data_IF_691861727718
#
_entry.id   IF_691861727718
#
_cell.length_a   1.000
_cell.length_b   1.000
_cell.length_c   1.000
_cell.angle_alpha   90.00
_cell.angle_beta   90.00
_cell.angle_gamma   90.00
#
_symmetry.space_group_name_H-M   'P 1'
#
loop_
_entity.id
_entity.type
_entity.pdbx_description
1 polymer ?
#
# COMPACT_ATOMS: atom_id res chain seq x y z
N UNK A 1 -12.79 10.61 26.09
CA UNK A 1 -12.51 11.40 27.43
C UNK A 1 -12.04 12.87 26.79
N UNK A 2 -12.02 13.61 26.27
CA UNK A 2 -11.68 15.12 26.14
C UNK A 2 -10.97 15.60 27.59
N UNK A 3 -9.91 15.44 27.73
CA UNK A 3 -9.39 17.02 28.88
C UNK A 3 -8.84 18.28 27.98
N UNK A 4 -9.70 19.15 28.41
CA UNK A 4 -9.27 20.56 27.96
C UNK A 4 -8.41 21.19 28.60
N UNK A 5 -7.02 21.50 28.19
CA UNK A 5 -6.22 22.05 28.44
C UNK A 5 -6.20 23.88 28.82
N UNK A 6 -6.36 24.38 30.53
CA UNK A 6 -6.34 25.00 31.18
C UNK A 6 -5.04 26.14 30.60
N UNK A 7 -4.91 27.04 29.74
CA UNK A 7 -3.95 28.12 29.64
C UNK A 7 -4.32 29.28 30.54
N UNK A 8 -3.33 29.01 31.48
CA UNK A 8 -3.03 30.33 32.47
C UNK A 8 -1.88 31.04 31.62
N UNK A 9 -2.04 32.58 32.02
CA UNK A 9 -1.11 33.69 31.38
C UNK A 9 -0.02 34.22 32.60
N UNK A 10 1.14 33.58 32.34
CA UNK A 10 2.19 34.67 33.30
C UNK A 10 2.12 36.05 32.99
N UNK A 11 1.93 36.94 33.34
CA UNK A 11 2.50 38.72 33.32
C UNK A 11 3.19 38.38 33.97
N UNK A 12 4.67 39.29 33.51
CA UNK A 12 5.78 39.88 34.02
C UNK A 12 5.62 40.60 35.20
N UNK A 13 6.96 40.77 35.75
CA UNK A 13 6.85 41.49 37.62
C UNK A 13 7.27 42.72 37.12
N UNK A 14 6.80 43.73 37.03
CA UNK A 14 7.52 44.90 37.42
C UNK A 14 7.76 45.09 38.95
N UNK A 15 8.59 45.10 39.41
CA UNK A 15 10.06 45.08 40.79
C UNK A 15 10.91 46.48 40.05
N UNK A 16 9.93 47.43 40.95
CA UNK A 16 10.94 48.95 40.99
C UNK A 16 11.43 48.99 42.33
N UNK A 17 12.81 48.94 42.12
CA UNK A 17 14.02 48.88 43.43
C UNK A 17 13.64 50.47 44.13
N UNK A 18 13.86 51.02 45.07
CA UNK A 18 13.81 52.03 45.61
C UNK A 18 15.05 53.00 45.46
N UNK A 19 14.77 54.19 45.74
CA UNK A 19 15.70 55.32 45.30
C UNK A 19 16.22 55.44 46.41
N UNK A 20 17.34 55.99 47.41
CA UNK A 20 17.90 56.97 47.75
C UNK A 20 19.38 57.00 48.01
N UNK A 21 20.04 58.28 48.18
CA UNK A 21 19.20 59.98 48.70
C UNK A 21 20.98 60.56 48.66
N UNK A 22 20.23 61.88 48.16
CA UNK A 22 20.91 63.14 47.98
C UNK A 22 20.37 64.17 48.37
N UNK A 23 20.54 65.04 49.68
CA UNK A 23 20.02 65.88 49.59
C UNK A 23 20.56 66.93 51.41
N UNK A 24 21.68 67.21 51.79
CA UNK A 24 22.03 67.92 53.24
C UNK A 24 21.44 70.04 52.16
N UNK A 25 20.98 70.10 53.40
CA UNK A 25 21.05 71.69 53.42
C UNK A 25 21.47 71.93 54.91
N UNK A 26 22.85 72.40 55.11
CA UNK A 26 23.29 72.92 55.75
C UNK A 26 22.50 74.50 55.82
N UNK A 27 21.67 74.96 57.01
CA UNK A 27 21.53 76.16 57.40
C UNK A 27 22.21 76.69 58.93
N UNK A 28 22.70 77.32 58.68
CA UNK A 28 23.35 78.38 59.40
C UNK A 28 22.67 79.53 59.64
N UNK A 29 21.87 79.91 60.42
CA UNK A 29 21.30 81.34 61.46
C UNK A 29 20.98 81.33 62.24
N UNK A 30 21.17 82.58 63.18
CA UNK A 30 22.00 83.54 62.44
C UNK A 30 22.30 84.07 64.37
N UNK A 31 22.97 85.01 64.26
CA UNK A 31 23.39 86.01 65.80
C UNK A 31 22.32 86.39 66.64
N UNK A 32 22.55 86.71 68.02
CA UNK A 32 22.23 87.74 68.28
C UNK A 32 22.99 88.09 70.05
N UNK A 33 24.08 88.27 69.39
CA UNK A 33 24.36 88.72 70.83
C UNK A 33 24.53 90.35 71.03
N UNK A 34 23.06 90.53 72.41
CA UNK A 34 23.16 91.90 72.37
C UNK A 34 23.86 92.14 73.44
N UNK A 35 24.72 92.95 73.39
CA UNK A 35 26.26 93.70 73.94
C UNK A 35 25.66 95.28 74.75
N UNK A 36 25.75 95.14 75.55
CA UNK A 36 25.13 96.52 76.64
C UNK A 36 24.94 97.58 75.95
N UNK A 37 24.71 98.56 76.25
CA UNK A 37 24.50 99.78 76.33
C UNK A 37 23.46 100.29 77.64
N UNK A 38 24.25 101.52 78.05
CA UNK A 38 23.66 101.90 79.52
C UNK A 38 22.99 103.43 79.40
N UNK A 39 21.77 103.29 79.52
CA UNK A 39 22.10 105.00 80.31
C UNK A 39 22.05 105.42 81.69
N UNK A 40 22.93 106.41 81.22
CA UNK A 40 23.61 107.65 82.61
C UNK A 40 22.00 107.85 82.65
N UNK A 41 21.15 108.37 83.58
CA UNK A 41 20.36 109.44 84.48
C UNK A 41 20.46 108.62 85.66
N UNK A 42 21.26 110.00 86.81
CA UNK A 42 21.09 109.95 88.19
C UNK A 42 19.95 110.04 89.08
N UNK A 43 20.71 109.36 89.89
CA UNK A 43 19.36 110.01 90.75
C UNK A 43 18.64 109.30 92.06
N UNK A 44 18.99 108.67 93.30
CA UNK A 44 18.43 107.99 94.15
C UNK A 44 18.80 106.52 94.40
N UNK A 45 20.14 105.95 94.18
CA UNK A 45 19.94 104.53 94.11
C UNK A 45 21.08 104.34 95.69
N UNK A 46 20.58 103.59 96.35
CA UNK A 46 21.13 103.45 97.80
C UNK A 46 19.99 102.15 98.93
N UNK A 47 18.73 102.56 99.12
CA UNK A 47 17.58 102.02 99.77
C UNK A 47 16.97 100.57 98.82
N UNK A 48 16.63 100.59 97.76
CA UNK A 48 16.86 99.58 96.83
C UNK A 48 17.50 98.11 96.78
N UNK A 49 19.00 98.58 96.44
CA UNK A 49 19.73 97.82 96.47
C UNK A 49 20.04 97.08 97.59
N UNK A 50 20.43 97.74 98.57
CA UNK A 50 20.46 96.60 99.87
C UNK A 50 19.01 95.44 100.18
N UNK A 51 17.93 95.79 99.93
CA UNK A 51 16.97 95.24 99.99
C UNK A 51 17.16 94.01 99.43
N UNK A 52 17.32 93.99 98.50
CA UNK A 52 17.86 93.05 96.80
C UNK A 52 19.19 92.59 97.46
N UNK A 53 20.21 93.03 97.55
CA UNK A 53 20.95 92.20 98.05
C UNK A 53 20.54 91.07 99.33
N UNK A 54 20.07 91.47 99.95
CA UNK A 54 19.59 90.88 101.07
C UNK A 54 18.57 89.81 100.56
N UNK A 55 17.93 89.91 99.75
CA UNK A 55 16.78 89.18 99.50
C UNK A 55 17.25 88.10 98.58
N UNK A 56 18.55 88.40 97.38
CA UNK A 56 19.05 87.55 97.12
C UNK A 56 20.13 86.73 97.99
N UNK A 57 20.61 86.94 99.01
CA UNK A 57 21.53 85.67 99.88
C UNK A 57 20.47 85.30 100.46
N UNK A 58 19.27 85.28 100.69
CA UNK A 58 17.83 84.59 101.39
C UNK A 58 17.83 83.52 99.81
N UNK A 59 18.05 83.63 98.37
CA UNK A 59 17.23 83.03 97.72
C UNK A 59 18.41 81.99 97.36
N UNK A 60 19.37 82.38 97.74
CA UNK A 60 20.54 81.66 97.42
C UNK A 60 20.85 80.55 98.70
N UNK A 61 20.49 80.76 99.90
CA UNK A 61 20.76 80.05 100.77
C UNK A 61 19.87 79.16 100.52
N UNK A 62 18.30 79.33 99.89
CA UNK A 62 17.31 78.40 100.17
C UNK A 62 17.34 77.46 98.89
N UNK A 63 18.01 78.11 97.68
CA UNK A 63 18.61 77.04 96.69
C UNK A 63 19.96 76.44 96.69
N UNK A 64 21.02 76.54 97.94
CA UNK A 64 21.88 75.61 98.35
C UNK A 64 21.14 74.70 98.96
N UNK A 65 20.16 74.89 100.38
CA UNK A 65 19.59 74.12 101.05
C UNK A 65 18.41 73.27 99.85
N UNK A 66 18.15 73.50 99.44
CA UNK A 66 16.94 72.79 98.48
C UNK A 66 18.16 71.83 97.30
N UNK A 67 19.20 72.23 96.64
CA UNK A 67 19.56 71.72 96.44
C UNK A 67 20.53 70.18 96.86
N UNK A 68 20.97 70.47 98.43
CA UNK A 68 21.70 69.32 99.03
C UNK A 68 20.22 68.54 99.75
N UNK A 69 18.99 69.20 99.99
CA UNK A 69 17.99 68.30 100.36
C UNK A 69 17.98 67.05 98.97
N UNK A 70 17.46 67.94 98.17
CA UNK A 70 17.50 67.47 97.28
C UNK A 70 18.27 66.08 96.11
N UNK A 71 19.85 66.34 96.16
CA UNK A 71 20.92 65.44 96.38
C UNK A 71 20.88 64.24 97.15
N UNK A 72 20.46 64.38 98.47
CA UNK A 72 19.97 63.59 99.41
C UNK A 72 18.83 62.57 99.29
N UNK A 73 17.64 63.06 98.55
CA UNK A 73 16.60 62.79 98.26
C UNK A 73 16.86 61.85 97.00
N UNK A 74 17.75 62.06 95.73
CA UNK A 74 17.75 61.05 94.98
C UNK A 74 19.09 60.27 95.24
N UNK A 75 19.61 60.39 96.45
CA UNK A 75 20.36 59.17 96.45
C UNK A 75 19.76 58.40 97.78
N UNK A 76 18.82 58.51 98.52
CA UNK A 76 18.31 57.65 99.11
C UNK A 76 17.11 56.83 97.89
N UNK A 77 16.68 57.59 97.79
CA UNK A 77 15.33 56.85 96.51
C UNK A 77 15.90 55.93 95.09
N UNK A 78 17.32 56.33 94.63
CA UNK A 78 17.57 55.40 93.52
C UNK A 78 18.76 55.30 93.97
N UNK A 79 19.49 54.95 95.62
CA UNK A 79 20.72 54.72 95.55
C UNK A 79 22.08 55.18 94.77
N UNK A 80 23.20 53.92 94.80
CA UNK A 80 24.29 54.14 94.13
C UNK A 80 24.01 54.07 92.45
N UNK A 81 22.98 53.94 91.84
CA UNK A 81 22.21 53.82 90.39
C UNK A 81 21.71 55.00 89.90
N UNK A 82 22.32 56.24 89.14
CA UNK A 82 21.15 56.54 88.36
C UNK A 82 20.51 56.55 87.77
N UNK A 83 19.04 57.07 87.43
CA UNK A 83 18.19 56.47 86.01
C UNK A 83 18.24 56.68 85.21
N UNK A 84 19.57 57.42 84.66
CA UNK A 84 19.90 57.44 83.34
C UNK A 84 20.65 56.13 83.08
N UNK A 85 21.67 55.51 84.00
CA UNK A 85 22.05 54.38 84.00
C UNK A 85 20.99 53.22 84.22
N UNK A 86 20.33 53.22 84.65
CA UNK A 86 19.46 52.14 84.90
C UNK A 86 19.24 52.50 83.21
N UNK A 87 18.09 53.51 83.15
CA UNK A 87 17.68 53.28 80.83
C UNK A 87 18.47 52.74 80.47
N UNK A 88 20.08 53.42 79.89
CA UNK A 88 20.86 53.11 79.62
C UNK A 88 21.26 51.44 79.66
N UNK A 89 21.23 50.92 80.25
CA UNK A 89 21.47 49.64 80.97
C UNK A 89 20.48 48.71 80.32
N UNK A 90 18.83 48.94 80.29
CA UNK A 90 17.69 48.46 79.82
C UNK A 90 17.39 48.68 77.94
N UNK A 91 18.04 49.54 77.74
CA UNK A 91 18.18 49.99 76.46
C UNK A 91 18.99 48.93 75.41
N UNK A 92 20.11 49.03 76.39
CA UNK A 92 21.28 48.32 76.03
C UNK A 92 21.36 46.96 75.83
N UNK A 93 20.08 46.05 76.93
CA UNK A 93 20.06 44.49 76.87
C UNK A 93 19.04 44.58 75.93
N UNK A 94 17.79 45.54 75.61
CA UNK A 94 17.01 45.07 74.61
C UNK A 94 17.61 45.23 73.04
N UNK A 95 18.66 45.94 72.79
CA UNK A 95 19.42 46.43 71.21
C UNK A 95 20.42 44.88 71.59
N UNK A 96 20.76 44.35 72.73
CA UNK A 96 21.41 43.31 72.27
C UNK A 96 20.67 41.86 72.00
N UNK A 97 19.60 41.89 73.08
CA UNK A 97 18.59 40.46 72.45
C UNK A 97 18.25 40.50 70.43
N UNK A 98 17.63 42.01 70.63
CA UNK A 98 16.90 42.52 69.12
C UNK A 98 17.88 42.18 68.15
N UNK A 99 19.11 42.45 68.48
CA UNK A 99 20.73 42.48 67.36
C UNK A 99 20.94 41.00 67.12
N UNK A 100 20.52 40.25 68.57
CA UNK A 100 21.41 39.17 68.82
C UNK A 100 19.94 37.87 67.69
N UNK A 101 18.81 38.51 67.94
CA UNK A 101 17.57 37.74 67.09
C UNK A 101 17.95 38.02 65.45
N UNK A 102 18.28 39.41 65.17
CA UNK A 102 17.87 40.00 64.12
C UNK A 102 19.17 39.44 63.21
N UNK A 103 20.28 38.91 64.30
CA UNK A 103 20.95 38.46 63.05
C UNK A 103 21.21 36.90 63.25
N UNK A 104 20.47 36.11 63.77
CA UNK A 104 20.34 34.46 63.96
C UNK A 104 19.29 34.72 62.35
N UNK A 105 18.12 35.14 62.67
CA UNK A 105 17.20 35.64 60.98
C UNK A 105 18.00 35.79 60.05
N UNK A 106 19.08 36.43 60.15
CA UNK A 106 19.64 37.26 58.53
C UNK A 106 20.98 35.70 58.34
N UNK A 107 21.29 35.32 58.93
CA UNK A 107 22.01 34.12 58.82
C UNK A 107 21.03 32.95 58.20
N UNK A 108 19.93 32.31 58.99
CA UNK A 108 18.88 31.79 58.02
C UNK A 108 18.47 31.98 56.84
N UNK A 109 18.01 33.36 56.71
CA UNK A 109 18.00 33.64 55.80
C UNK A 109 18.89 33.93 54.76
N UNK A 110 19.94 33.75 54.88
CA UNK A 110 21.38 33.77 54.37
C UNK A 110 21.56 32.44 53.52
N UNK A 111 21.05 31.64 54.16
CA UNK A 111 21.93 30.15 54.13
C UNK A 111 20.31 29.64 53.39
N UNK A 112 19.37 30.05 54.12
CA UNK A 112 18.43 29.52 53.02
C UNK A 112 18.26 30.38 51.64
N UNK A 113 18.60 31.40 51.16
CA UNK A 113 18.75 31.70 50.29
C UNK A 113 19.83 31.17 49.02
N UNK A 114 20.68 30.90 49.66
CA UNK A 114 22.14 29.53 49.06
C UNK A 114 21.05 28.43 48.91
N UNK A 115 20.88 27.71 49.69
CA UNK A 115 20.26 26.48 49.49
C UNK A 115 18.94 26.51 48.44
N UNK A 116 18.52 27.40 48.60
CA UNK A 116 17.08 27.56 47.24
C UNK A 116 18.16 28.23 45.85
N UNK A 117 18.95 28.94 45.74
CA UNK A 117 19.52 28.66 44.71
C UNK A 117 20.23 28.08 43.77
N UNK A 118 20.91 26.76 44.92
CA UNK A 118 21.22 25.56 44.38
C UNK A 118 20.35 24.55 43.93
N UNK A 119 19.12 25.07 44.66
CA UNK A 119 18.16 23.37 44.25
C UNK A 119 17.69 24.21 43.19
N UNK A 120 17.28 25.19 42.86
CA UNK A 120 16.52 25.95 41.46
C UNK A 120 17.92 25.48 40.31
N UNK A 121 19.22 25.85 40.55
CA UNK A 121 20.10 25.43 39.74
C UNK A 121 20.16 23.63 39.10
N UNK A 122 19.56 22.89 39.69
CA UNK A 122 19.66 21.49 40.35
C UNK A 122 18.53 20.85 39.60
N UNK A 123 17.67 21.63 39.53
CA UNK A 123 16.01 21.23 39.28
C UNK A 123 16.31 22.05 37.70
N UNK A 124 16.78 23.43 37.04
CA UNK A 124 16.98 23.25 35.85
C UNK A 124 17.99 22.63 35.07
N UNK A 125 18.97 22.02 35.56
CA UNK A 125 19.40 20.77 34.70
C UNK A 125 19.02 19.71 35.01
N UNK A 126 18.41 19.26 35.95
CA UNK A 126 17.33 17.69 35.71
C UNK A 126 16.25 17.94 34.68
N UNK A 127 15.37 19.23 34.58
CA UNK A 127 14.66 19.65 33.52
C UNK A 127 15.37 19.52 32.40
N UNK A 128 16.49 19.91 32.10
CA UNK A 128 17.67 20.28 30.30
C UNK A 128 17.45 18.51 30.16
N UNK A 129 18.38 17.84 31.39
CA UNK A 129 18.28 16.46 31.00
C UNK A 129 17.01 15.77 30.73
N UNK A 130 16.13 15.91 31.36
CA UNK A 130 15.07 14.99 31.36
C UNK A 130 14.26 15.07 29.68
N UNK A 131 14.08 16.71 29.51
CA UNK A 131 14.01 17.19 27.94
C UNK A 131 14.96 16.26 26.50
N UNK A 132 16.33 16.67 27.07
CA UNK A 132 17.34 15.80 26.48
C UNK A 132 16.90 14.35 26.03
N UNK A 133 16.80 13.55 27.07
CA UNK A 133 16.79 12.13 27.22
C UNK A 133 15.10 11.93 26.56
N UNK A 134 14.19 12.38 26.30
CA UNK A 134 12.98 12.19 26.26
C UNK A 134 12.95 13.01 24.59
N UNK A 135 14.17 13.80 23.95
CA UNK A 135 13.72 14.54 22.55
C UNK A 135 15.14 13.02 21.86
N UNK A 136 15.93 12.85 22.98
CA UNK A 136 16.81 11.30 22.34
C UNK A 136 16.27 10.25 21.93
N UNK A 137 14.93 9.79 23.03
CA UNK A 137 14.41 8.85 22.90
C UNK A 137 13.18 8.83 21.64
N UNK A 138 12.69 10.11 21.49
CA UNK A 138 11.80 10.01 20.74
C UNK A 138 12.70 10.20 18.78
N UNK A 139 13.61 10.76 19.18
CA UNK A 139 14.69 10.81 17.91
C UNK A 139 15.32 9.31 17.20
N UNK A 140 15.28 8.63 18.75
CA UNK A 140 15.55 6.84 18.15
C UNK A 140 14.65 6.30 17.64
N UNK A 141 13.27 6.30 17.97
CA UNK A 141 11.91 6.10 18.02
C UNK A 141 11.89 6.54 16.30
N UNK A 142 11.69 7.71 15.79
CA UNK A 142 11.31 8.26 14.74
C UNK A 142 12.67 7.37 13.63
N UNK A 143 14.01 7.47 14.00
CA UNK A 143 14.54 6.61 13.20
C UNK A 143 14.52 4.92 12.90
N UNK A 144 13.81 4.92 13.73
CA UNK A 144 13.44 2.96 13.78
C UNK A 144 11.90 3.11 13.32
N UNK A 145 11.40 3.90 13.04
CA UNK A 145 10.27 4.00 12.30
C UNK A 145 10.31 4.17 10.63
N UNK A 146 11.55 5.39 10.60
CA UNK A 146 11.91 5.13 8.99
C UNK A 146 12.56 3.68 8.70
N UNK A 147 13.25 3.38 9.32
CA UNK A 147 14.16 2.21 9.36
C UNK A 147 13.32 0.77 8.88
N UNK A 148 12.47 1.18 9.53
CA UNK A 148 11.14 -0.24 9.66
C UNK A 148 10.16 0.05 8.44
N UNK A 149 10.07 1.32 7.59
CA UNK A 149 9.66 2.13 6.39
C UNK A 149 10.01 1.34 5.27
N UNK A 150 11.71 1.98 5.93
CA UNK A 150 12.80 1.27 3.85
C UNK A 150 12.64 0.06 4.03
N UNK A 151 12.86 -0.98 5.20
CA UNK A 151 12.71 -2.55 5.33
C UNK A 151 11.31 -2.80 4.69
N UNK A 152 10.21 -2.29 4.70
CA UNK A 152 8.72 -2.80 4.45
C UNK A 152 9.24 -2.23 2.90
N UNK A 153 9.37 -1.16 2.28
CA UNK A 153 9.45 -0.91 0.94
C UNK A 153 10.60 -1.34 -0.02
N UNK A 154 11.56 -2.27 0.34
CA UNK A 154 12.61 -2.89 0.38
C UNK A 154 11.64 -4.38 -0.08
N UNK A 155 11.24 -5.09 1.30
CA UNK A 155 10.25 -6.17 1.25
C UNK A 155 9.35 -6.51 -0.05
N UNK A 156 8.67 -5.13 -0.06
CA UNK A 156 7.49 -5.05 -1.59
C UNK A 156 7.84 -5.10 -2.57
N UNK A 157 9.36 -4.25 -2.80
CA UNK A 157 9.72 -4.22 -4.15
C UNK A 157 10.24 -5.37 -4.71
N UNK A 158 11.02 -5.77 -3.78
CA UNK A 158 11.45 -7.36 -3.97
C UNK A 158 10.44 -8.76 -3.94
N UNK A 159 9.56 -8.30 -3.75
CA UNK A 159 8.37 -9.58 -3.61
C UNK A 159 7.25 -9.31 -5.02
N UNK A 160 7.54 -7.95 -5.73
CA UNK A 160 6.89 -7.82 -6.83
C UNK A 160 7.60 -8.18 -7.68
N UNK A 161 8.77 -8.12 -7.46
CA UNK A 161 9.72 -8.56 -8.90
C UNK A 161 9.61 -10.33 -8.65
N UNK A 162 9.81 -10.88 -7.62
CA UNK A 162 9.67 -11.94 -7.52
C UNK A 162 8.64 -12.49 -7.96
N UNK A 163 7.04 -12.22 -8.13
CA UNK A 163 5.92 -12.76 -8.66
C UNK A 163 5.65 -12.03 -10.20
N UNK A 164 6.44 -10.68 -10.62
CA UNK A 164 6.72 -10.83 -11.76
C UNK A 164 7.17 -11.92 -12.35
N UNK A 165 8.42 -12.25 -11.97
CA UNK A 165 9.22 -13.51 -12.52
C UNK A 165 8.30 -14.82 -12.27
N UNK A 166 8.05 -14.96 -11.54
CA UNK A 166 6.93 -16.18 -11.59
C UNK A 166 5.74 -16.18 -12.91
N UNK A 167 5.15 -14.58 -12.71
CA UNK A 167 4.07 -14.90 -13.66
C UNK A 167 5.04 -14.83 -15.28
N UNK A 168 5.94 -14.34 -15.36
CA UNK A 168 6.88 -14.67 -16.95
C UNK A 168 7.29 -16.00 -17.18
N UNK A 169 7.79 -16.50 -16.10
CA UNK A 169 7.68 -18.19 -16.54
C UNK A 169 6.48 -18.64 -16.33
N UNK A 170 5.53 -18.34 -16.15
CA UNK A 170 4.22 -19.29 -16.20
C UNK A 170 3.54 -18.97 -17.96
N UNK A 171 4.23 -17.66 -18.34
CA UNK A 171 3.79 -17.35 -19.33
C UNK A 171 4.81 -17.72 -20.67
N UNK A 172 6.00 -17.63 -20.88
CA UNK A 172 6.92 -19.00 -20.96
C UNK A 172 6.47 -20.16 -21.42
N UNK A 173 6.39 -20.75 -20.15
CA UNK A 173 5.65 -21.97 -20.36
C UNK A 173 4.19 -22.44 -21.10
N UNK A 174 3.37 -21.20 -21.27
CA UNK A 174 2.27 -21.67 -21.71
C UNK A 174 2.21 -20.49 -22.60
N UNK A 175 3.20 -20.00 -23.56
CA UNK A 175 3.78 -19.84 -24.41
C UNK A 175 4.42 -21.39 -25.57
N UNK A 176 5.32 -21.64 -24.49
CA UNK A 176 6.02 -23.21 -25.05
C UNK A 176 4.85 -24.10 -25.43
N UNK A 177 4.49 -24.53 -24.62
CA UNK A 177 3.15 -25.74 -24.60
C UNK A 177 1.98 -24.35 -26.08
N UNK A 178 1.44 -23.77 -25.80
CA UNK A 178 1.23 -23.12 -26.95
C UNK A 178 1.65 -23.67 -28.41
N UNK A 179 3.13 -23.32 -28.90
CA UNK A 179 3.61 -23.67 -29.97
C UNK A 179 3.70 -24.64 -29.88
N UNK A 180 4.19 -25.71 -29.55
CA UNK A 180 4.25 -27.49 -29.40
C UNK A 180 2.85 -27.68 -29.84
N UNK A 181 1.66 -27.45 -29.50
CA UNK A 181 0.42 -27.90 -29.49
C UNK A 181 0.12 -27.63 -31.01
N UNK A 182 0.31 -26.09 -31.42
CA UNK A 182 0.24 -25.86 -33.20
C UNK A 182 1.34 -26.98 -34.06
N UNK A 183 2.69 -27.08 -33.50
CA UNK A 183 3.19 -27.73 -34.39
C UNK A 183 2.54 -28.89 -34.62
N UNK A 184 2.38 -29.94 -33.18
CA UNK A 184 1.87 -31.32 -33.75
C UNK A 184 0.44 -31.00 -34.34
N UNK A 185 -0.71 -30.10 -34.02
CA UNK A 185 -1.64 -29.78 -34.78
C UNK A 185 -0.97 -30.11 -36.65
N UNK A 186 -0.05 -29.07 -36.75
CA UNK A 186 0.38 -29.16 -38.25
C UNK A 186 0.50 -30.33 -38.82
N UNK A 187 1.38 -31.08 -37.81
CA UNK A 187 1.80 -32.33 -38.63
C UNK A 187 0.89 -33.36 -38.86
N UNK A 188 0.35 -33.30 -37.82
CA UNK A 188 -1.33 -34.10 -37.52
C UNK A 188 -2.19 -34.18 -39.17
N UNK A 189 -2.21 -32.69 -39.37
CA UNK A 189 -2.95 -32.14 -40.72
C UNK A 189 -2.21 -32.23 -42.35
N UNK A 190 -0.53 -32.51 -41.95
CA UNK A 190 -0.40 -32.55 -43.47
C UNK A 190 0.01 -34.50 -43.01
N UNK A 191 -0.47 -34.76 -42.15
CA UNK A 191 -0.28 -36.60 -41.96
C UNK A 191 -1.96 -36.85 -42.29
N UNK A 192 -2.73 -36.10 -42.02
CA UNK A 192 -3.89 -36.66 -42.33
C UNK A 192 -4.67 -36.55 -44.08
N UNK A 193 -4.13 -35.19 -44.72
CA UNK A 193 -4.06 -34.96 -46.04
C UNK A 193 -3.44 -36.31 -46.60
N UNK A 194 -1.92 -36.75 -46.44
CA UNK A 194 -1.12 -37.51 -47.28
C UNK A 194 -2.01 -38.73 -47.15
N UNK A 195 -2.53 -39.33 -45.90
CA UNK A 195 -3.26 -40.24 -45.79
C UNK A 195 -4.80 -40.49 -46.48
N UNK A 196 -5.49 -39.37 -46.61
CA UNK A 196 -6.35 -39.13 -47.65
C UNK A 196 -6.07 -38.92 -48.55
N UNK A 197 -5.46 -38.78 -49.17
CA UNK A 197 -5.08 -39.35 -50.31
C UNK A 197 -4.84 -40.28 -51.08
N UNK A 198 -3.63 -40.88 -50.22
CA UNK A 198 -3.37 -42.08 -50.36
C UNK A 198 -4.58 -43.43 -50.53
N UNK A 199 -5.41 -43.10 -49.33
CA UNK A 199 -6.69 -44.03 -49.47
C UNK A 199 -7.64 -43.84 -50.89
N UNK A 200 -7.19 -42.24 -50.82
CA UNK A 200 -8.20 -42.31 -52.15
C UNK A 200 -7.49 -42.94 -53.58
N UNK A 201 -6.24 -42.80 -53.18
CA UNK A 201 -5.82 -43.20 -54.81
C UNK A 201 -5.83 -44.76 -54.44
N UNK A 202 -5.52 -45.40 -53.62
CA UNK A 202 -5.86 -47.11 -53.04
C UNK A 202 -7.31 -47.52 -53.97
N UNK A 203 -8.24 -46.51 -53.23
CA UNK A 203 -9.80 -47.00 -53.77
C UNK A 203 -9.82 -46.69 -55.22
N UNK A 204 -9.42 -45.87 -56.13
CA UNK A 204 -9.70 -45.65 -57.29
C UNK A 204 -8.85 -47.09 -58.35
N UNK A 205 -7.56 -47.30 -57.62
CA UNK A 205 -6.74 -48.20 -57.58
C UNK A 205 -7.35 -49.77 -57.90
N UNK A 206 -8.01 -50.12 -56.82
CA UNK A 206 -9.11 -51.35 -56.68
C UNK A 206 -10.41 -51.11 -57.53
N UNK A 207 -10.94 -50.04 -57.57
CA UNK A 207 -11.82 -49.87 -58.98
C UNK A 207 -11.39 -50.32 -59.91
N UNK A 208 -10.18 -49.35 -60.60
CA UNK A 208 -9.81 -50.03 -61.69
C UNK A 208 -9.55 -51.52 -62.20
N UNK A 209 -9.06 -52.00 -61.08
CA UNK A 209 -8.36 -53.34 -61.36
C UNK A 209 -10.00 -54.13 -61.80
N UNK A 210 -11.29 -53.48 -60.65
CA UNK A 210 -12.32 -54.08 -60.35
C UNK A 210 -13.03 -54.35 -61.94
N UNK A 211 -12.89 -52.85 -62.70
CA UNK A 211 -13.77 -52.24 -63.87
C UNK A 211 -12.93 -52.82 -65.14
N UNK A 212 -11.55 -53.36 -64.96
CA UNK A 212 -10.76 -54.37 -65.80
C UNK A 212 -10.92 -55.94 -66.34
N UNK A 213 -11.47 -56.32 -64.52
CA UNK A 213 -12.07 -57.29 -64.33
C UNK A 213 -13.03 -57.81 -65.27
N UNK A 214 -14.26 -57.01 -64.62
CA UNK A 214 -15.75 -56.74 -65.43
C UNK A 214 -15.48 -56.85 -67.32
N UNK A 215 -14.70 -56.33 -67.29
CA UNK A 215 -14.49 -55.63 -68.95
C UNK A 215 -13.84 -57.46 -69.46
N UNK A 216 -12.44 -57.61 -68.65
CA UNK A 216 -12.23 -58.99 -69.20
C UNK A 216 -13.00 -59.94 -69.32
N UNK A 217 -14.32 -60.19 -68.15
CA UNK A 217 -15.00 -61.10 -68.27
C UNK A 217 -16.13 -60.71 -69.10
N UNK A 218 -16.77 -59.50 -69.36
CA UNK A 218 -17.62 -59.15 -70.55
C UNK A 218 -17.20 -59.58 -72.22
N UNK A 219 -15.67 -59.37 -72.13
CA UNK A 219 -15.56 -59.62 -73.62
C UNK A 219 -15.21 -61.09 -73.42
N UNK A 220 -14.40 -62.15 -72.65
CA UNK A 220 -14.74 -63.54 -72.62
C UNK A 220 -16.42 -64.10 -73.04
N UNK A 221 -17.00 -63.44 -72.02
CA UNK A 221 -18.67 -63.73 -72.26
C UNK A 221 -19.10 -63.40 -73.53
N UNK A 222 -18.58 -62.31 -74.31
CA UNK A 222 -19.00 -61.78 -75.78
C UNK A 222 -18.43 -63.07 -76.51
N UNK A 223 -17.41 -63.20 -76.37
CA UNK A 223 -16.71 -63.86 -77.30
C UNK A 223 -17.25 -65.51 -77.42
N UNK A 224 -17.87 -66.02 -76.58
CA UNK A 224 -17.98 -67.27 -75.99
C UNK A 224 -19.83 -67.03 -77.09
N UNK A 225 -20.46 -65.82 -76.63
CA UNK A 225 -21.91 -66.01 -77.27
C UNK A 225 -21.45 -65.85 -78.42
N UNK A 226 -20.34 -65.22 -79.25
CA UNK A 226 -20.32 -65.06 -80.79
C UNK A 226 -20.54 -66.19 -81.59
N UNK A 227 -19.27 -67.18 -80.27
CA UNK A 227 -19.56 -69.04 -80.99
C UNK A 227 -20.34 -69.68 -80.88
N UNK A 228 -21.37 -69.64 -79.56
CA UNK A 228 -22.57 -70.30 -79.83
C UNK A 228 -23.38 -69.72 -81.02
N UNK A 229 -23.61 -68.70 -81.22
CA UNK A 229 -24.70 -67.93 -82.13
C UNK A 229 -24.06 -68.45 -83.18
N UNK A 230 -22.49 -68.34 -84.03
CA UNK A 230 -22.46 -68.79 -85.09
C UNK A 230 -22.34 -70.30 -85.05
N UNK A 231 -22.58 -71.00 -84.26
CA UNK A 231 -22.70 -72.60 -84.11
C UNK A 231 -23.96 -73.07 -84.28
N UNK A 232 -25.18 -72.10 -83.34
CA UNK A 232 -26.64 -72.57 -84.12
C UNK A 232 -26.94 -72.14 -85.00
N UNK A 233 -26.41 -71.08 -85.94
CA UNK A 233 -26.41 -70.75 -87.79
C UNK A 233 -26.16 -71.31 -88.00
N UNK A 234 -25.35 -72.14 -88.26
CA UNK A 234 -24.41 -73.02 -88.97
C UNK A 234 -25.00 -74.48 -89.00
N UNK A 235 -25.78 -74.59 -87.61
CA UNK A 235 -26.96 -75.88 -87.49
C UNK A 235 -28.09 -75.61 -88.14
N UNK A 236 -28.06 -74.43 -88.26
CA UNK A 236 -29.42 -73.74 -89.00
C UNK A 236 -29.64 -74.13 -90.44
N UNK A 237 -28.45 -73.65 -90.99
CA UNK A 237 -28.14 -74.14 -91.98
C UNK A 237 -27.96 -75.52 -92.42
N UNK A 238 -27.07 -76.18 -92.12
CA UNK A 238 -27.13 -77.69 -92.23
C UNK A 238 -28.49 -78.45 -92.28
N UNK A 239 -29.14 -78.21 -91.35
CA UNK A 239 -31.04 -78.46 -91.17
C UNK A 239 -31.19 -78.05 -92.35
N UNK A 240 -31.53 -76.91 -92.74
CA UNK A 240 -31.61 -76.36 -93.90
C UNK A 240 -31.54 -76.61 -95.19
N UNK A 241 -29.90 -77.23 -95.27
CA UNK A 241 -29.15 -77.76 -96.51
C UNK A 241 -29.69 -79.24 -96.55
N UNK A 242 -29.99 -80.07 -95.58
CA UNK A 242 -30.36 -81.27 -95.54
C UNK A 242 -32.38 -81.48 -96.05
N UNK A 243 -32.92 -80.23 -95.67
CA UNK A 243 -34.03 -80.54 -95.30
C UNK A 243 -34.28 -80.08 -97.30
N UNK A 244 -33.39 -79.01 -97.86
CA UNK A 244 -33.46 -79.23 -99.45
C UNK A 244 -32.89 -80.11 -100.20
N UNK A 245 -31.63 -80.81 -99.69
CA UNK A 245 -30.88 -81.99 -100.44
C UNK A 245 -32.63 -83.19 -100.16
N UNK A 246 -33.21 -83.07 -99.31
CA UNK A 246 -34.59 -84.38 -99.09
C UNK A 246 -35.61 -83.83 -100.12
N UNK A 247 -35.86 -82.78 -99.97
CA UNK A 247 -36.74 -82.14 -100.75
C UNK A 247 -36.19 -82.19 -102.19
N UNK A 248 -35.07 -82.15 -103.08
CA UNK A 248 -34.61 -82.40 -104.00
C UNK A 248 -34.68 -84.00 -104.31
N UNK A 249 -34.39 -84.76 -103.84
CA UNK A 249 -34.39 -86.62 -103.46
C UNK A 249 -35.42 -86.79 -103.76
N UNK A 250 -36.88 -86.25 -103.11
CA UNK A 250 -38.49 -86.41 -103.43
C UNK A 250 -39.02 -86.18 -104.50
N UNK A 251 -38.15 -84.73 -105.26
CA UNK A 251 -38.25 -84.20 -105.97
C UNK A 251 -38.29 -84.81 -107.57
N UNK A 252 -36.83 -85.54 -107.43
CA UNK A 252 -36.05 -86.87 -108.05
C UNK A 252 -36.87 -87.90 -108.54
N UNK A 253 -37.27 -88.53 -107.34
CA UNK A 253 -37.79 -89.55 -107.35
C UNK A 253 -39.71 -89.50 -107.87
N UNK A 254 -40.07 -88.32 -107.42
CA UNK A 254 -41.26 -88.28 -107.99
C UNK A 254 -41.23 -87.90 -109.66
N UNK A 255 -40.13 -86.82 -110.11
CA UNK A 255 -39.99 -86.96 -111.48
C UNK A 255 -39.74 -88.72 -112.61
N UNK A 256 -39.07 -89.69 -111.33
CA UNK A 256 -38.93 -91.16 -112.03
C UNK A 256 -40.13 -91.79 -112.21
N UNK A 257 -40.85 -91.18 -110.80
CA UNK A 257 -41.90 -92.10 -110.94
C UNK A 257 -43.17 -91.45 -111.90
N UNK A 258 -43.24 -90.39 -112.39
CA UNK A 258 -43.94 -89.55 -112.83
C UNK A 258 -43.27 -89.78 -114.96
N UNK A 259 -41.97 -89.87 -114.66
CA UNK A 259 -41.88 -90.68 -116.08
C UNK A 259 -42.45 -92.21 -116.52
N UNK A 260 -42.18 -92.95 -115.52
CA UNK A 260 -42.13 -94.45 -115.60
C UNK A 260 -43.65 -94.27 -115.54
N UNK A 261 -44.60 -93.65 -115.08
CA UNK A 261 -46.48 -93.41 -115.45
C UNK A 261 -47.03 -92.89 -116.55
N UNK A 262 -45.68 -92.14 -117.40
CA UNK A 262 -45.84 -91.36 -118.11
C UNK A 262 -45.70 -92.81 -119.50
N UNK A 263 -44.48 -93.58 -119.65
CA UNK A 263 -43.73 -94.26 -120.18
C UNK A 263 -45.27 -96.27 -120.23
N UNK A 264 -45.84 -96.02 -118.81
CA UNK A 264 -47.03 -96.87 -119.22
C UNK A 264 -47.89 -96.75 -119.71
N UNK A 265 -48.56 -95.44 -119.44
CA UNK A 265 -50.18 -94.44 -120.09
C UNK A 265 -49.58 -94.62 -121.67
N UNK A 266 -48.48 -94.14 -122.15
CA UNK A 266 -47.92 -94.92 -123.97
C UNK A 266 -47.78 -96.26 -123.86
N UNK A 267 -47.34 -97.08 -123.38
CA UNK A 267 -47.55 -98.37 -123.76
C UNK A 267 -48.86 -98.82 -123.64
N UNK A 268 -49.78 -98.24 -122.69
CA UNK A 268 -51.00 -98.89 -122.76
C UNK A 268 -52.21 -98.09 -124.16
N UNK A 269 -51.89 -97.34 -124.29
CA UNK A 269 -51.98 -96.59 -125.53
C UNK A 269 -51.73 -97.45 -126.65
N UNK A 270 -50.20 -97.81 -127.08
CA UNK A 270 -50.01 -98.22 -128.04
C UNK A 270 -50.48 -99.88 -128.12
N UNK A 271 -50.63 -100.48 -126.82
CA UNK A 271 -51.70 -101.79 -126.65
C UNK A 271 -53.41 -101.49 -127.37
N UNK A 272 -53.78 -100.39 -126.69
CA UNK A 272 -54.96 -100.02 -127.31
C UNK A 272 -55.12 -99.79 -128.87
N UNK A 273 -53.74 -99.20 -129.54
CA UNK A 273 -53.71 -99.15 -130.88
C UNK A 273 -53.45 -100.32 -131.59
N UNK A 274 -52.52 -101.36 -130.70
CA UNK A 274 -52.41 -102.71 -131.16
C UNK A 274 -54.07 -103.47 -131.37
N UNK A 275 -54.39 -103.40 -130.02
CA UNK A 275 -55.77 -103.88 -130.43
C UNK A 275 -56.86 -103.40 -131.08
N UNK A 276 -56.28 -102.12 -131.65
CA UNK A 276 -57.78 -101.58 -132.26
C UNK A 276 -57.20 -102.32 -134.33
N UNK A 277 -56.18 -102.11 -134.28
CA UNK A 277 -55.37 -102.97 -135.46
C UNK A 277 -55.73 -104.82 -135.58
N UNK A 278 -55.95 -105.05 -134.28
CA UNK A 278 -56.31 -106.49 -135.20
C UNK A 278 -57.76 -106.56 -135.15
N UNK A 279 -58.57 -105.69 -134.89
CA UNK A 279 -60.07 -105.87 -135.28
C UNK A 279 -60.71 -105.78 -136.78
N UNK A 280 -59.35 -105.25 -137.76
CA UNK A 280 -59.58 -104.66 -139.00
C UNK A 280 -58.58 -105.18 -140.21
N UNK A 281 -58.04 -106.28 -139.97
CA UNK A 281 -57.58 -106.93 -140.75
C UNK A 281 -57.39 -108.98 -140.30
N UNK A 282 -58.95 -109.25 -141.11
CA UNK A 282 -59.50 -110.30 -141.43
C UNK A 282 -60.48 -110.61 -142.09
N UNK A 283 -60.27 -110.19 -143.34
CA UNK A 283 -60.89 -110.55 -144.51
C UNK A 283 -59.74 -110.80 -145.61
#
# INVERSE_FOLDING_TARGET
MEKKTVSRSFRDGVVKKPCSPKALPLNKSAFSGVQRELPRSCHSSSQASHNWARRRLRELRSRCVARKFLYLWIRMTFGRVTPSRARFFHEQRILQKVFGEWREEWWVSQREWKLCMRADCHYRYYLYNLMFQSWKTFVHQQQEMKRRLHRAKHHDTKQKMRQAWKSWLIYVVACRTKRQMQNTALEFRRRSVLCFWWSKWMWRLGQAHADHALHAAAVKHRALSLQLQAWSQWQEQLLHSRQERWKMVIAVQHHQRWQKQRSLKAWLQYLHICRVKRWQNGE
#
